data_IF_565684564508
#
_entry.id   IF_565684564508
#
_cell.length_a   1.000
_cell.length_b   1.000
_cell.length_c   1.000
_cell.angle_alpha   90.00
_cell.angle_beta   90.00
_cell.angle_gamma   90.00
#
_symmetry.space_group_name_H-M   'P 1'
#
loop_
_entity.id
_entity.type
_entity.pdbx_description
1 polymer ?
#
# COMPACT_ATOMS: atom_id res chain seq x y z
N UNK A 1 8.49 5.73 0.81
CA UNK A 1 8.95 4.73 1.63
C UNK A 1 10.63 4.55 1.29
N UNK A 2 11.22 4.10 2.21
CA UNK A 2 12.63 3.86 1.59
C UNK A 2 12.97 2.12 2.64
N UNK A 3 13.26 1.39 1.78
CA UNK A 3 13.92 0.11 2.08
C UNK A 3 15.24 -0.24 2.09
N UNK A 4 16.21 0.09 2.90
CA UNK A 4 17.70 -0.01 3.03
C UNK A 4 18.29 1.16 2.19
N UNK A 5 18.81 1.13 1.25
CA UNK A 5 19.64 2.36 0.11
C UNK A 5 18.00 2.50 -1.49
N UNK A 6 17.45 1.74 -1.26
CA UNK A 6 15.86 1.66 -2.26
C UNK A 6 14.99 2.77 -1.26
N UNK A 7 14.52 3.43 -3.17
CA UNK A 7 13.13 4.27 -2.64
C UNK A 7 12.38 3.44 -3.09
N UNK A 8 10.56 3.48 -2.56
CA UNK A 8 9.58 3.36 -3.40
C UNK A 8 8.54 4.35 -3.11
N UNK A 9 7.44 4.85 -4.58
CA UNK A 9 7.09 6.47 -4.41
C UNK A 9 5.63 5.82 -4.82
N UNK A 10 4.60 6.40 -4.31
CA UNK A 10 3.25 6.73 -4.79
C UNK A 10 3.00 6.12 -5.93
N UNK A 11 2.43 5.53 -6.81
CA UNK A 11 2.29 5.26 -7.95
C UNK A 11 3.53 4.07 -8.74
N UNK A 12 3.97 3.40 -7.48
CA UNK A 12 4.85 1.97 -7.99
C UNK A 12 3.97 1.22 -8.49
N UNK A 13 3.75 -0.04 -9.18
CA UNK A 13 2.92 -1.09 -8.42
C UNK A 13 3.87 -1.92 -7.82
N UNK A 14 3.13 -3.17 -7.00
CA UNK A 14 3.39 -3.66 -5.73
C UNK A 14 4.54 -4.70 -6.64
N UNK A 15 4.52 -5.30 -7.98
CA UNK A 15 5.71 -5.95 -8.17
C UNK A 15 7.30 -4.98 -8.29
N UNK A 16 7.27 -3.96 -8.67
CA UNK A 16 8.10 -2.86 -8.37
C UNK A 16 8.43 -2.90 -7.10
N UNK A 17 7.49 -2.62 -6.16
CA UNK A 17 8.38 -2.55 -5.10
C UNK A 17 8.43 -3.84 -4.20
N UNK A 18 8.07 -4.57 -4.43
CA UNK A 18 8.11 -5.94 -4.17
C UNK A 18 10.04 -6.57 -4.77
N UNK A 19 9.78 -5.83 -6.00
CA UNK A 19 11.42 -6.33 -6.27
C UNK A 19 12.89 -5.70 -5.59
N UNK A 20 12.50 -4.07 -5.55
CA UNK A 20 13.03 -3.53 -4.51
C UNK A 20 13.47 -3.63 -3.14
N UNK A 21 12.24 -3.83 -2.44
CA UNK A 21 12.27 -3.62 -0.81
C UNK A 21 11.92 -5.32 -0.34
N UNK A 22 11.56 -6.30 -1.55
CA UNK A 22 11.41 -7.71 -0.76
C UNK A 22 10.06 -7.96 -0.19
N UNK A 23 9.66 -9.25 -0.05
CA UNK A 23 8.18 -9.69 0.40
C UNK A 23 7.57 -8.75 1.63
N UNK A 24 6.58 -8.39 2.36
CA UNK A 24 6.15 -7.94 3.44
C UNK A 24 6.51 -8.72 4.26
N UNK A 25 6.34 -7.97 5.73
CA UNK A 25 6.39 -9.41 6.86
C UNK A 25 4.80 -9.35 7.06
N UNK A 26 4.20 -8.87 6.83
CA UNK A 26 2.60 -8.78 6.43
C UNK A 26 2.15 -8.95 5.41
N UNK A 27 0.66 -8.67 5.03
CA UNK A 27 -0.11 -8.75 3.90
C UNK A 27 -1.25 -9.32 4.30
N UNK A 28 -2.48 -7.84 4.44
CA UNK A 28 -3.95 -7.83 4.30
C UNK A 28 -4.33 -7.84 2.95
N UNK A 29 -5.28 -8.67 2.48
CA UNK A 29 -6.06 -8.55 1.55
C UNK A 29 -6.91 -8.22 1.49
N UNK A 30 -7.89 -7.14 0.98
CA UNK A 30 -9.87 -7.06 1.08
C UNK A 30 -9.98 -6.30 -0.08
N UNK A 31 -11.23 -6.92 -0.44
CA UNK A 31 -12.49 -5.85 -1.29
C UNK A 31 -12.89 -4.82 -1.00
N UNK A 32 -12.97 -3.51 -1.83
CA UNK A 32 -13.47 -2.49 -1.36
C UNK A 32 -14.59 -2.15 -2.10
N UNK A 33 -15.88 -1.52 -2.27
CA UNK A 33 -16.50 -0.90 -3.01
C UNK A 33 -16.09 0.62 -3.33
N UNK A 34 -15.51 0.97 -4.31
CA UNK A 34 -15.65 2.98 -4.15
C UNK A 34 -16.41 3.24 -5.08
N UNK A 35 -16.93 4.35 -5.19
CA UNK A 35 -17.66 4.80 -5.92
C UNK A 35 -16.47 5.92 -6.31
N UNK A 36 -16.71 6.14 -7.77
CA UNK A 36 -16.48 7.24 -8.71
C UNK A 36 -17.00 8.26 -9.88
N UNK A 37 -16.77 9.39 -8.92
CA UNK A 37 -17.82 10.42 -10.00
C UNK A 37 -17.59 10.32 -10.97
N UNK A 38 -18.26 10.47 -12.30
CA UNK A 38 -18.46 10.20 -13.59
C UNK A 38 -19.00 11.65 -14.46
N UNK A 39 -19.79 12.16 -13.63
CA UNK A 39 -20.76 13.11 -14.56
C UNK A 39 -20.98 14.09 -13.05
N UNK A 40 -21.40 15.05 -12.85
CA UNK A 40 -22.30 15.98 -12.13
C UNK A 40 -23.10 14.98 -11.11
N UNK A 41 -24.27 14.22 -11.90
CA UNK A 41 -25.13 13.33 -11.52
C UNK A 41 -25.06 12.05 -11.61
N UNK A 42 -23.82 11.57 -12.05
CA UNK A 42 -23.62 10.59 -12.00
C UNK A 42 -22.19 9.64 -11.10
N UNK A 43 -22.60 8.39 -10.66
CA UNK A 43 -21.28 8.05 -9.48
C UNK A 43 -21.29 6.25 -9.94
N UNK A 44 -20.09 6.02 -10.50
CA UNK A 44 -19.98 4.21 -10.47
C UNK A 44 -19.13 3.65 -9.26
N UNK A 45 -20.09 2.24 -8.90
CA UNK A 45 -19.32 2.04 -7.71
C UNK A 45 -18.42 0.34 -8.55
N UNK A 46 -17.48 0.42 -7.96
CA UNK A 46 -16.63 -0.40 -8.27
C UNK A 46 -16.37 -1.20 -7.43
N UNK A 47 -15.92 -2.30 -7.51
CA UNK A 47 -15.09 -3.22 -6.27
C UNK A 47 -13.18 -3.58 -6.67
N UNK A 48 -12.77 -2.71 -5.75
CA UNK A 48 -11.31 -2.70 -5.83
C UNK A 48 -10.67 -3.31 -5.15
N UNK A 49 -9.39 -4.27 -5.77
CA UNK A 49 -8.74 -5.13 -4.60
C UNK A 49 -7.52 -3.99 -4.21
N UNK A 50 -7.50 -4.49 -2.44
CA UNK A 50 -6.54 -3.23 -1.49
C UNK A 50 -5.68 -4.34 -0.76
N UNK A 51 -4.42 -4.07 -0.51
CA UNK A 51 -3.55 -4.79 0.01
C UNK A 51 -3.08 -3.84 0.54
N UNK A 52 -2.56 -3.85 2.40
CA UNK A 52 -1.85 -3.63 2.61
C UNK A 52 -0.78 -4.43 2.91
N UNK A 53 0.74 -4.03 3.35
CA UNK A 53 1.95 -4.31 3.26
C UNK A 53 2.64 -3.86 4.33
N UNK A 54 2.89 -4.74 5.12
CA UNK A 54 3.61 -3.98 6.46
C UNK A 54 4.85 -4.60 6.40
N UNK A 55 5.74 -3.40 6.47
CA UNK A 55 7.41 -3.46 6.33
C UNK A 55 8.09 -3.32 8.55
N UNK A 56 8.15 -4.18 9.20
CA UNK A 56 9.02 -4.14 10.61
C UNK A 56 9.83 -4.52 10.47
N UNK A 57 10.67 -3.32 10.30
CA UNK A 57 12.26 -3.38 10.50
C UNK A 57 12.86 -3.37 12.10
N UNK A 58 12.11 -4.01 12.92
CA UNK A 58 12.35 -4.57 14.36
C UNK A 58 11.69 -3.58 15.72
N UNK A 59 12.40 -3.61 16.49
CA UNK A 59 12.63 -2.36 17.90
C UNK A 59 13.17 -1.30 17.54
N UNK A 60 12.44 -0.20 18.13
CA UNK A 60 12.36 0.96 17.85
C UNK A 60 12.64 1.61 16.70
N UNK A 61 11.77 0.69 15.67
CA UNK A 61 11.59 1.27 14.41
C UNK A 61 10.41 1.61 13.84
N UNK A 62 10.09 2.64 13.23
CA UNK A 62 8.64 2.70 12.93
C UNK A 62 8.43 1.82 11.90
N UNK A 63 7.11 0.85 12.15
CA UNK A 63 6.46 0.32 11.11
C UNK A 63 5.91 1.20 10.20
N UNK A 64 5.79 0.60 8.92
CA UNK A 64 5.48 1.50 7.51
C UNK A 64 4.57 0.45 6.93
N UNK A 65 3.31 0.41 6.59
CA UNK A 65 2.32 0.25 5.59
C UNK A 65 2.40 0.90 4.69
N UNK A 66 2.48 0.13 3.48
CA UNK A 66 2.18 0.64 2.16
C UNK A 66 0.74 -0.30 1.44
N UNK A 67 -0.15 0.52 1.10
CA UNK A 67 -1.42 0.05 0.54
C UNK A 67 -1.46 0.72 -0.88
N UNK A 68 -1.88 -0.77 -1.35
CA UNK A 68 -1.67 -0.57 -2.62
C UNK A 68 -3.62 -1.37 -3.38
N UNK A 69 -3.80 -0.39 -3.91
CA UNK A 69 -5.28 -0.41 -4.67
C UNK A 69 -5.04 -0.90 -6.15
N UNK A 70 -5.63 -2.04 -6.52
CA UNK A 70 -5.29 -2.42 -7.96
C UNK A 70 -3.78 -2.68 -8.38
N UNK A 71 -2.96 -3.34 -7.47
CA UNK A 71 -1.97 -3.34 -7.31
C UNK A 71 -0.60 -2.13 -7.45
N UNK A 72 -1.66 -1.33 -7.42
CA UNK A 72 -0.62 0.26 -7.35
C UNK A 72 -0.46 1.40 -6.16
N UNK A 73 0.80 1.03 -5.96
CA UNK A 73 0.66 1.88 -4.33
C UNK A 73 0.28 3.41 -4.52
N UNK A 74 -0.64 3.44 -3.34
CA UNK A 74 -1.59 4.67 -3.35
C UNK A 74 -1.10 5.49 -2.12
N UNK A 75 -0.93 4.98 -0.99
CA UNK A 75 -0.87 5.40 0.01
C UNK A 75 0.24 5.03 0.79
N UNK A 76 0.90 5.53 1.72
CA UNK A 76 2.09 5.30 3.24
C UNK A 76 1.79 5.81 4.08
N UNK A 77 1.72 5.33 5.08
CA UNK A 77 2.03 5.48 6.23
C UNK A 77 2.61 4.90 7.80
N UNK A 78 2.90 5.29 8.95
CA UNK A 78 3.29 4.51 9.89
C UNK A 78 2.70 4.33 10.68
N UNK A 79 2.94 3.45 11.48
CA UNK A 79 2.02 2.29 12.38
C UNK A 79 2.74 2.29 13.98
N UNK A 80 3.19 3.19 14.50
CA UNK A 80 3.88 3.39 15.73
C UNK A 80 5.05 2.42 15.60
N UNK A 81 5.82 1.79 16.50
CA UNK A 81 6.76 1.34 16.45
C UNK A 81 6.76 -0.25 16.62
N UNK A 82 7.90 -0.89 16.12
CA UNK A 82 7.32 -2.34 15.79
C UNK A 82 7.94 -3.14 17.08
N UNK A 83 8.18 -4.37 16.79
CA UNK A 83 8.53 -5.80 18.04
C UNK A 83 9.43 -6.09 17.86
#
# INVERSE_FOLDING_TARGET
YRCGSKVVNIGDSAYQVRKRCGEPDDLSRRWVTVYRKVSLSEEVAMDVEVEDWTYDRGRNRLVTILRFQDGVLREEWTDGYGD
#
